data_IF_838696402552
#
_entry.id   IF_838696402552
#
_cell.length_a   1.000
_cell.length_b   1.000
_cell.length_c   1.000
_cell.angle_alpha   90.00
_cell.angle_beta   90.00
_cell.angle_gamma   90.00
#
_symmetry.space_group_name_H-M   'P 1'
#
loop_
_entity.id
_entity.type
_entity.pdbx_description
1 polymer ?
#
# COMPACT_ATOMS: atom_id res chain seq x y z
N UNK A 1 0.58 -6.19 25.95
CA UNK A 1 0.39 -6.09 24.21
C UNK A 1 -0.03 -7.79 24.01
N UNK A 2 -1.84 -7.64 23.47
CA UNK A 2 -3.01 -8.27 23.09
C UNK A 2 -3.49 -8.25 24.01
N UNK A 3 -3.66 -7.55 25.37
CA UNK A 3 -5.01 -7.14 25.87
C UNK A 3 -5.91 -5.95 26.26
N UNK A 4 -5.28 -4.73 25.35
CA UNK A 4 -5.63 -3.62 25.57
C UNK A 4 -6.57 -2.96 24.18
N UNK A 5 -7.15 -4.43 22.97
CA UNK A 5 -7.05 -3.37 21.87
C UNK A 5 -8.83 -3.89 21.62
N UNK A 6 -9.70 -4.72 22.85
CA UNK A 6 -10.83 -5.21 22.82
C UNK A 6 -12.04 -5.08 23.59
N UNK A 7 -11.69 -3.82 24.22
CA UNK A 7 -12.89 -3.04 25.21
C UNK A 7 -13.46 -1.75 24.54
N UNK A 8 -13.22 -1.41 22.91
CA UNK A 8 -13.47 0.02 22.87
C UNK A 8 -14.48 0.00 21.53
N UNK A 9 -15.50 -0.87 21.41
CA UNK A 9 -16.38 -0.73 20.30
C UNK A 9 -17.63 -1.27 21.01
N UNK A 10 -18.46 -0.41 21.53
CA UNK A 10 -20.13 -0.54 21.48
C UNK A 10 -20.94 -0.51 23.07
N UNK A 11 -20.99 0.60 23.23
CA UNK A 11 -22.29 0.71 24.66
C UNK A 11 -23.49 -0.27 24.55
N UNK A 12 -23.74 -0.86 24.02
CA UNK A 12 -25.08 -1.18 23.67
C UNK A 12 -24.80 -3.25 23.83
N UNK A 13 -24.65 -3.60 25.11
CA UNK A 13 -25.18 -5.15 25.55
C UNK A 13 -24.83 -5.40 26.52
N UNK A 14 -25.14 -4.77 28.08
CA UNK A 14 -24.82 -4.74 29.41
C UNK A 14 -25.63 -5.95 30.13
N UNK A 15 -26.29 -6.68 29.26
CA UNK A 15 -27.27 -7.17 30.46
C UNK A 15 -27.46 -8.85 29.43
N UNK A 16 -26.16 -9.66 29.67
CA UNK A 16 -26.60 -11.04 28.97
C UNK A 16 -25.61 -11.67 29.37
N UNK A 17 -24.77 -11.19 29.84
CA UNK A 17 -23.36 -12.26 30.67
C UNK A 17 -22.98 -12.26 32.28
N UNK A 18 -24.33 -12.07 33.17
CA UNK A 18 -23.80 -12.68 34.18
C UNK A 18 -24.96 -13.63 34.41
N UNK A 19 -24.79 -14.89 34.72
CA UNK A 19 -23.51 -15.34 35.97
C UNK A 19 -22.92 -16.73 35.67
N UNK A 20 -21.60 -16.95 35.63
CA UNK A 20 -20.35 -18.09 35.85
C UNK A 20 -19.59 -17.76 36.18
N UNK A 21 -18.93 -17.26 37.07
CA UNK A 21 -17.90 -17.32 37.92
C UNK A 21 -17.99 -17.97 39.14
N UNK A 22 -17.74 -19.50 39.41
CA UNK A 22 -17.21 -20.17 40.65
C UNK A 22 -16.29 -21.00 40.35
N UNK A 23 -15.00 -21.13 40.86
CA UNK A 23 -14.03 -22.04 41.53
C UNK A 23 -13.55 -23.23 40.82
N UNK A 24 -12.15 -22.96 40.91
CA UNK A 24 -10.84 -23.66 41.52
C UNK A 24 -10.15 -24.26 39.64
N UNK A 25 -8.89 -23.81 39.89
CA UNK A 25 -7.79 -24.27 38.67
C UNK A 25 -7.25 -25.69 39.28
N UNK A 26 -6.20 -26.78 38.86
CA UNK A 26 -5.71 -26.11 37.64
C UNK A 26 -5.27 -27.59 36.65
N UNK A 27 -4.75 -27.24 35.71
CA UNK A 27 -3.89 -28.16 34.34
C UNK A 27 -4.85 -28.51 33.56
N UNK A 28 -3.86 -28.03 31.89
CA UNK A 28 -3.61 -28.50 30.95
C UNK A 28 -4.90 -28.01 29.58
N UNK A 29 -4.66 -28.01 28.22
CA UNK A 29 -5.12 -27.45 27.25
C UNK A 29 -4.63 -25.79 27.21
N UNK A 30 -4.04 -25.53 26.78
CA UNK A 30 -4.44 -23.68 26.54
C UNK A 30 -3.75 -24.03 24.97
N UNK A 31 -4.76 -24.11 24.07
CA UNK A 31 -4.75 -24.15 22.93
C UNK A 31 -5.29 -22.37 22.49
N UNK A 32 -4.79 -21.77 22.56
CA UNK A 32 -5.09 -20.72 22.28
C UNK A 32 -5.90 -20.22 20.72
N UNK A 33 -7.26 -20.49 20.66
CA UNK A 33 -7.91 -19.92 19.41
C UNK A 33 -7.33 -18.48 18.80
N UNK A 34 -6.66 -18.95 17.72
CA UNK A 34 -6.48 -17.17 16.88
C UNK A 34 -7.64 -16.89 16.45
N UNK A 35 -8.46 -16.22 16.73
CA UNK A 35 -9.66 -15.28 16.44
C UNK A 35 -9.57 -14.73 14.49
N UNK A 36 -9.25 -15.55 13.89
CA UNK A 36 -9.17 -14.20 12.69
C UNK A 36 -10.76 -14.23 11.89
N UNK A 37 -10.90 -12.52 12.48
CA UNK A 37 -12.13 -12.10 11.94
C UNK A 37 -11.47 -11.20 10.50
N UNK A 38 -11.81 -11.69 9.55
CA UNK A 38 -11.88 -11.24 8.49
C UNK A 38 -12.93 -10.61 7.95
N UNK A 39 -13.19 -9.21 8.20
CA UNK A 39 -14.78 -8.51 7.69
C UNK A 39 -14.60 -8.33 6.20
N UNK A 40 -15.43 -9.87 6.11
CA UNK A 40 -15.33 -8.90 4.57
C UNK A 40 -16.63 -8.87 3.89
N UNK A 41 -16.68 -7.54 4.33
CA UNK A 41 -18.04 -6.69 3.87
C UNK A 41 -18.12 -6.85 2.04
N UNK A 42 -19.46 -7.19 1.86
CA UNK A 42 -20.29 -6.63 0.51
C UNK A 42 -19.59 -7.10 -0.83
N UNK A 43 -19.98 -8.39 -1.12
CA UNK A 43 -19.34 -8.76 -2.41
C UNK A 43 -20.35 -8.17 -3.53
N UNK A 44 -19.82 -6.95 -4.47
CA UNK A 44 -20.60 -6.71 -5.52
C UNK A 44 -21.15 -7.96 -6.62
N UNK A 45 -22.40 -7.81 -6.79
CA UNK A 45 -22.92 -8.63 -8.33
C UNK A 45 -21.91 -8.56 -9.46
N UNK A 46 -21.83 -9.99 -10.39
CA UNK A 46 -21.19 -10.39 -11.45
C UNK A 46 -20.35 -9.05 -12.32
N UNK A 47 -19.50 -8.51 -12.37
CA UNK A 47 -18.50 -8.48 -12.85
C UNK A 47 -17.77 -8.90 -13.77
N UNK A 48 -17.35 -8.59 -14.96
CA UNK A 48 -16.17 -9.06 -15.44
C UNK A 48 -14.89 -8.86 -14.85
N UNK A 49 -14.45 -9.77 -15.29
CA UNK A 49 -12.64 -9.29 -14.84
C UNK A 49 -12.56 -7.87 -15.60
N UNK A 50 -12.25 -6.62 -14.38
CA UNK A 50 -12.13 -5.21 -14.80
C UNK A 50 -11.09 -5.22 -15.91
N UNK A 51 -11.16 -4.72 -16.59
CA UNK A 51 -10.31 -4.12 -17.75
C UNK A 51 -9.07 -3.05 -17.24
N UNK A 52 -9.48 -2.40 -16.74
CA UNK A 52 -8.88 -0.95 -16.28
C UNK A 52 -7.69 -1.80 -15.03
N UNK A 53 -6.69 -1.29 -14.41
CA UNK A 53 -6.22 -1.38 -13.25
C UNK A 53 -7.13 -1.11 -12.02
N UNK A 54 -6.87 -2.60 -11.50
CA UNK A 54 -7.90 -1.73 -9.88
C UNK A 54 -7.50 -0.77 -9.05
N UNK A 55 -8.45 0.15 -8.59
CA UNK A 55 -8.29 1.13 -8.40
C UNK A 55 -7.91 0.71 -6.48
N UNK A 56 -7.25 1.42 -6.10
CA UNK A 56 -7.32 1.89 -4.38
C UNK A 56 -8.56 1.89 -3.62
N UNK A 57 -8.94 1.36 -2.73
CA UNK A 57 -10.17 1.97 -1.61
C UNK A 57 -9.41 2.13 -0.74
N UNK A 58 -9.52 3.60 -0.15
CA UNK A 58 -9.10 4.81 0.28
C UNK A 58 -9.75 3.78 2.13
N UNK A 59 -8.59 4.12 2.91
CA UNK A 59 -8.70 3.17 4.19
C UNK A 59 -9.60 4.38 4.90
N UNK A 60 -10.14 4.04 5.67
CA UNK A 60 -11.10 4.01 6.92
C UNK A 60 -9.91 4.93 7.74
N UNK A 61 -10.33 5.95 8.12
CA UNK A 61 -9.34 7.27 8.59
C UNK A 61 -9.70 6.87 10.49
N UNK A 62 -8.46 7.10 11.33
CA UNK A 62 -8.28 6.71 12.41
C UNK A 62 -9.51 7.55 13.56
N UNK A 63 -10.12 6.89 14.41
CA UNK A 63 -10.65 7.78 15.21
C UNK A 63 -10.01 8.20 16.13
N UNK A 64 -10.11 9.84 16.73
CA UNK A 64 -9.95 10.46 17.80
C UNK A 64 -9.39 9.92 18.99
N UNK A 65 -10.41 8.66 19.57
CA UNK A 65 -9.93 7.74 20.52
C UNK A 65 -8.76 6.86 20.52
N UNK A 66 -7.98 6.94 19.24
CA UNK A 66 -6.62 6.38 18.77
C UNK A 66 -5.35 7.11 19.07
N UNK A 67 -5.52 8.52 19.70
CA UNK A 67 -4.78 9.81 19.33
C UNK A 67 -3.70 9.41 19.97
N UNK A 68 -3.33 8.54 21.01
CA UNK A 68 -2.22 7.81 21.99
C UNK A 68 -1.53 7.24 21.05
N UNK A 69 -1.90 6.12 20.24
CA UNK A 69 -0.74 5.33 19.06
C UNK A 69 -0.37 6.20 18.58
N UNK A 70 -0.50 7.62 17.64
CA UNK A 70 0.15 8.94 17.13
C UNK A 70 1.50 9.35 18.09
N UNK A 71 1.55 9.05 18.90
CA UNK A 71 2.27 9.23 20.10
C UNK A 71 2.95 8.47 20.98
N UNK A 72 2.92 7.20 20.16
CA UNK A 72 3.52 5.81 20.71
C UNK A 72 5.28 6.14 20.97
N UNK A 73 5.95 5.94 21.46
CA UNK A 73 7.11 5.65 21.53
C UNK A 73 8.23 5.02 20.67
N UNK A 74 7.60 4.07 20.11
CA UNK A 74 8.36 3.28 19.23
C UNK A 74 8.39 4.38 18.05
N UNK A 75 7.29 4.94 17.65
CA UNK A 75 7.24 6.03 16.14
C UNK A 75 8.66 6.52 15.84
N UNK A 76 9.37 7.32 17.02
CA UNK A 76 10.54 7.44 16.84
C UNK A 76 11.36 7.21 15.36
N UNK A 77 11.27 5.50 15.71
CA UNK A 77 12.37 4.70 15.24
C UNK A 77 11.99 4.72 14.46
N UNK A 78 10.70 3.90 14.34
CA UNK A 78 9.74 3.14 13.11
C UNK A 78 9.96 3.94 11.84
N UNK A 79 9.44 5.40 11.99
CA UNK A 79 9.42 6.91 10.93
C UNK A 79 10.01 7.92 10.90
N UNK A 80 11.26 7.23 11.70
CA UNK A 80 12.12 8.44 11.88
C UNK A 80 11.94 10.43 11.56
N UNK A 81 10.76 10.29 12.12
CA UNK A 81 10.09 11.79 11.71
C UNK A 81 11.05 13.01 11.82
N UNK A 82 12.25 12.98 12.79
CA UNK A 82 12.96 14.20 12.99
C UNK A 82 13.81 14.30 11.26
N UNK A 83 14.48 13.03 10.73
CA UNK A 83 15.06 12.73 9.33
C UNK A 83 13.94 13.16 8.02
N UNK A 84 12.97 12.73 8.54
CA UNK A 84 12.07 13.17 7.08
C UNK A 84 11.44 15.17 7.30
N UNK A 85 11.72 15.60 8.66
CA UNK A 85 11.76 16.94 8.63
C UNK A 85 12.81 17.80 8.24
N UNK A 86 14.48 17.03 8.49
CA UNK A 86 15.07 17.68 7.49
C UNK A 86 15.37 17.77 6.26
N UNK A 87 14.70 16.25 5.79
CA UNK A 87 14.44 16.38 4.14
C UNK A 87 13.71 17.76 3.83
N UNK A 88 12.80 18.12 4.27
CA UNK A 88 12.02 19.22 3.51
C UNK A 88 12.56 20.69 4.17
N UNK A 89 13.79 20.46 4.83
CA UNK A 89 14.86 21.72 5.10
C UNK A 89 13.83 23.05 5.61
N UNK A 90 12.55 23.06 6.15
CA UNK A 90 12.00 24.00 7.02
C UNK A 90 12.69 25.06 7.42
N UNK A 91 12.58 26.38 7.46
CA UNK A 91 13.28 27.34 8.10
C UNK A 91 12.31 28.11 8.94
N UNK A 92 13.06 29.07 9.84
CA UNK A 92 12.03 30.43 10.44
C UNK A 92 11.22 31.00 9.55
N UNK A 93 10.43 31.68 9.76
CA UNK A 93 9.12 32.57 8.82
C UNK A 93 8.43 31.14 7.71
N UNK A 94 9.26 30.34 7.62
CA UNK A 94 8.42 29.25 6.61
C UNK A 94 6.42 29.34 7.27
N UNK A 95 5.36 29.29 6.08
CA UNK A 95 4.32 29.15 6.77
C UNK A 95 3.90 27.95 5.86
N UNK A 96 3.90 26.37 6.87
CA UNK A 96 3.70 25.18 6.75
C UNK A 96 1.98 24.90 6.88
N UNK A 97 1.78 23.58 6.18
CA UNK A 97 0.65 22.81 6.75
C UNK A 97 0.39 21.37 7.28
N UNK A 98 0.23 21.04 8.16
CA UNK A 98 -0.13 19.60 8.87
C UNK A 98 -1.29 19.02 7.92
N UNK A 99 -1.48 18.33 6.79
CA UNK A 99 -2.71 17.70 6.57
C UNK A 99 -2.94 16.26 7.27
N UNK A 100 -4.09 16.20 8.00
CA UNK A 100 -3.93 14.60 9.03
C UNK A 100 -3.25 15.04 10.39
N UNK A 101 -3.71 16.11 10.83
CA UNK A 101 -2.51 16.67 12.05
C UNK A 101 -2.86 15.87 13.08
N UNK A 102 -3.63 14.95 13.20
CA UNK A 102 -4.25 14.41 14.23
C UNK A 102 -4.21 14.56 16.03
N UNK A 103 -3.00 14.09 16.60
CA UNK A 103 -2.49 14.69 17.75
C UNK A 103 -1.79 15.34 17.86
N UNK A 104 -1.49 16.11 16.70
CA UNK A 104 -0.28 17.11 16.81
C UNK A 104 1.42 16.75 16.83
N UNK A 105 1.64 15.70 16.18
CA UNK A 105 2.88 15.09 16.71
C UNK A 105 4.09 15.75 15.57
N UNK A 106 3.44 15.77 14.09
CA UNK A 106 4.16 16.92 13.26
C UNK A 106 4.33 17.90 13.43
N UNK A 107 3.15 18.57 13.58
CA UNK A 107 2.58 19.99 14.00
C UNK A 107 3.65 20.34 14.84
N UNK A 108 3.87 20.39 16.07
CA UNK A 108 4.30 20.35 17.17
C UNK A 108 6.04 20.81 16.73
N UNK A 109 6.37 19.49 16.18
CA UNK A 109 7.79 19.58 15.61
C UNK A 109 7.97 20.69 14.54
N UNK A 110 6.92 21.28 13.61
CA UNK A 110 7.55 21.91 12.49
C UNK A 110 7.49 23.21 13.06
N UNK A 111 6.09 23.70 14.20
CA UNK A 111 6.47 24.75 15.25
C UNK A 111 7.65 25.06 15.50
N UNK A 112 8.18 24.32 16.07
CA UNK A 112 9.75 24.77 16.58
C UNK A 112 10.72 24.70 15.50
N UNK A 113 10.56 24.48 14.35
CA UNK A 113 11.57 25.07 13.71
C UNK A 113 11.02 26.57 12.69
N UNK A 114 10.23 26.89 12.52
CA UNK A 114 9.65 27.52 11.79
C UNK A 114 9.28 28.90 12.47
N UNK A 115 9.03 29.14 13.98
CA UNK A 115 8.46 29.87 14.80
C UNK A 115 10.01 30.50 15.00
N UNK A 116 9.81 31.82 15.61
CA UNK A 116 8.53 32.83 16.22
C UNK A 116 8.08 33.22 14.21
N UNK A 117 8.57 33.06 13.69
CA UNK A 117 8.34 34.44 12.81
C UNK A 117 7.19 33.61 11.56
N UNK A 118 7.33 32.13 11.33
CA UNK A 118 6.50 31.54 10.80
C UNK A 118 5.75 30.71 11.30
N UNK A 119 4.43 30.14 10.79
CA UNK A 119 3.05 29.26 11.56
C UNK A 119 3.13 28.15 10.93
N UNK A 120 2.06 27.45 11.79
CA UNK A 120 1.91 25.94 10.98
C UNK A 120 0.72 25.87 11.21
N UNK A 121 -0.20 25.78 10.23
CA UNK A 121 -1.56 25.13 9.86
C UNK A 121 -1.86 23.75 10.37
N UNK A 122 -2.50 23.37 11.48
CA UNK A 122 -2.61 21.93 11.58
C UNK A 122 -4.27 21.57 11.37
N UNK A 123 -4.38 20.96 10.28
CA UNK A 123 -5.88 20.70 9.62
C UNK A 123 -5.81 19.36 9.63
N UNK A 124 -7.52 19.14 10.52
CA UNK A 124 -7.82 17.80 10.57
C UNK A 124 -9.24 17.99 10.23
N UNK A 125 -9.99 16.89 9.68
CA UNK A 125 -11.38 16.48 10.03
C UNK A 125 -12.35 16.00 11.17
N UNK A 126 -11.75 16.10 12.23
CA UNK A 126 -12.25 15.96 13.64
C UNK A 126 -11.92 16.81 14.58
N UNK A 127 -13.05 17.50 14.71
CA UNK A 127 -13.05 18.58 15.91
C UNK A 127 -12.20 18.18 17.05
N UNK A 128 -12.59 16.98 17.61
CA UNK A 128 -11.60 16.34 18.48
C UNK A 128 -10.21 16.25 18.59
N UNK A 129 -9.45 15.81 17.39
CA UNK A 129 -7.91 15.62 16.97
C UNK A 129 -7.48 17.12 17.15
N UNK A 130 -8.17 18.08 16.75
CA UNK A 130 -8.06 19.94 17.32
C UNK A 130 -7.97 20.13 18.20
N UNK A 131 -8.97 19.72 19.21
CA UNK A 131 -8.67 20.10 20.90
C UNK A 131 -7.71 19.64 21.64
N UNK A 132 -7.16 17.67 21.08
CA UNK A 132 -6.55 17.05 21.69
C UNK A 132 -4.99 17.87 21.63
N UNK A 133 -4.94 18.26 20.44
CA UNK A 133 -3.71 19.03 19.64
C UNK A 133 -3.46 20.51 19.96
N UNK A 134 -4.48 21.25 20.67
CA UNK A 134 -4.61 22.61 21.20
C UNK A 134 -4.37 21.87 22.65
N UNK A 135 -4.62 21.45 23.18
CA UNK A 135 -3.97 20.58 24.83
C UNK A 135 -2.53 20.57 24.97
N UNK A 136 -1.86 19.66 23.73
CA UNK A 136 -0.79 19.79 24.06
C UNK A 136 0.35 20.93 23.20
N UNK A 137 -0.37 21.61 22.64
CA UNK A 137 0.36 22.96 22.13
C UNK A 137 0.50 23.89 23.34
N UNK A 138 -0.37 23.68 24.71
CA UNK A 138 -0.70 24.73 25.56
C UNK A 138 0.43 23.81 26.43
N UNK A 139 0.65 22.37 26.88
CA UNK A 139 1.25 21.97 27.64
C UNK A 139 2.64 22.41 27.53
N UNK A 140 2.86 22.24 26.10
CA UNK A 140 4.41 22.40 25.39
C UNK A 140 5.04 24.42 25.75
N UNK A 141 3.85 25.08 26.04
CA UNK A 141 4.05 26.66 25.83
C UNK A 141 4.30 26.83 23.99
N UNK A 142 4.03 25.94 23.27
CA UNK A 142 4.26 26.64 21.56
C UNK A 142 3.57 27.72 21.11
N UNK A 143 4.24 28.25 20.14
CA UNK A 143 3.15 29.35 19.31
C UNK A 143 3.05 28.55 17.90
N UNK A 144 2.88 30.08 17.56
CA UNK A 144 2.48 30.15 15.77
C UNK A 144 1.49 28.49 15.07
N UNK A 145 1.12 28.22 15.90
CA UNK A 145 0.20 26.92 15.21
C UNK A 145 -1.31 27.40 15.39
N UNK A 146 -2.06 26.99 14.08
CA UNK A 146 -3.55 27.73 13.53
C UNK A 146 -3.99 26.36 13.64
N UNK A 147 -4.91 26.01 14.37
CA UNK A 147 -5.67 24.48 14.23
C UNK A 147 -6.49 25.24 12.76
N UNK A 148 -6.76 24.14 11.89
CA UNK A 148 -8.05 23.79 10.97
C UNK A 148 -8.48 22.90 10.88
N UNK A 149 -9.70 23.18 10.93
CA UNK A 149 -11.26 22.41 10.35
C UNK A 149 -11.22 22.10 9.29
N UNK A 150 -10.64 20.93 8.88
CA UNK A 150 -10.85 20.56 7.31
C UNK A 150 -12.11 19.85 6.77
N UNK A 151 -12.30 19.56 5.61
CA UNK A 151 -13.14 18.89 4.97
C UNK A 151 -12.55 17.53 4.24
N UNK A 152 -13.48 16.68 3.66
CA UNK A 152 -13.12 15.50 3.44
C UNK A 152 -12.36 15.81 2.05
N UNK A 153 -12.57 16.76 0.99
CA UNK A 153 -11.79 17.28 -0.58
C UNK A 153 -11.50 18.66 -0.12
N UNK A 154 -11.65 19.42 1.09
CA UNK A 154 -10.91 20.72 1.23
C UNK A 154 -10.28 21.01 2.72
N UNK A 155 -9.05 21.15 2.24
CA UNK A 155 -8.25 21.45 3.68
C UNK A 155 -8.31 22.62 4.48
N UNK A 156 -9.21 23.59 3.44
CA UNK A 156 -9.38 25.08 4.19
C UNK A 156 -8.00 25.92 4.29
N UNK A 157 -7.20 25.76 3.86
CA UNK A 157 -6.10 26.35 3.81
C UNK A 157 -6.65 27.44 2.98
N UNK A 158 -5.72 28.54 3.10
CA UNK A 158 -5.45 29.74 2.57
C UNK A 158 -4.79 29.92 1.48
N UNK A 159 -5.50 30.44 0.13
CA UNK A 159 -5.21 30.99 -1.24
C UNK A 159 -3.35 31.43 -1.04
N UNK A 160 -2.59 30.49 -1.77
CA UNK A 160 -1.29 31.39 -1.98
C UNK A 160 -0.65 31.25 -1.20
N UNK A 161 -0.46 31.01 0.31
CA UNK A 161 0.54 31.22 1.23
C UNK A 161 1.00 30.22 1.64
N UNK A 162 1.20 28.88 1.21
CA UNK A 162 1.69 27.96 1.65
C UNK A 162 2.94 27.38 1.08
N UNK A 163 4.34 27.07 2.10
CA UNK A 163 5.04 27.32 1.61
C UNK A 163 5.57 25.30 1.70
N UNK A 164 5.20 24.90 2.89
CA UNK A 164 5.07 23.27 2.75
C UNK A 164 3.53 22.58 3.10
N UNK A 165 3.37 21.54 2.38
CA UNK A 165 2.33 21.14 2.89
C UNK A 165 3.20 19.43 3.09
N UNK A 166 2.50 18.93 4.59
CA UNK A 166 3.39 17.67 5.01
C UNK A 166 2.09 16.97 4.77
N UNK A 167 1.83 15.82 4.27
CA UNK A 167 1.11 14.51 4.27
C UNK A 167 1.64 13.37 5.06
N UNK A 168 1.52 12.86 6.17
CA UNK A 168 2.16 11.54 6.78
C UNK A 168 1.00 10.64 7.20
N UNK A 169 0.86 9.31 5.92
CA UNK A 169 0.27 8.69 6.28
C UNK A 169 -1.32 8.70 6.51
N UNK A 170 -1.71 9.68 5.71
CA UNK A 170 -3.04 10.11 5.73
C UNK A 170 -4.05 10.44 3.43
N UNK A 171 -2.89 10.13 2.91
CA UNK A 171 -3.34 10.26 1.71
C UNK A 171 -3.96 9.62 1.02
N UNK A 172 -3.61 8.36 1.28
CA UNK A 172 -4.11 6.99 1.56
C UNK A 172 -5.58 6.95 2.00
N UNK A 173 -6.29 7.83 3.28
CA UNK A 173 -7.70 8.21 3.73
C UNK A 173 -8.20 8.61 2.63
N UNK A 174 -7.84 9.78 2.08
CA UNK A 174 -8.21 10.63 1.17
C UNK A 174 -9.71 9.55 0.23
N UNK A 175 -10.52 9.81 0.42
CA UNK A 175 -11.72 9.59 -0.43
C UNK A 175 -12.03 10.04 -2.23
N UNK A 176 -11.41 11.49 -1.57
CA UNK A 176 -11.89 12.28 -2.90
C UNK A 176 -9.99 13.22 -3.23
N UNK A 177 -8.96 12.61 -3.40
CA UNK A 177 -7.86 12.80 -3.67
C UNK A 177 -8.02 14.12 -5.43
N UNK A 178 -8.88 13.90 -5.75
CA UNK A 178 -8.45 14.66 -7.00
C UNK A 178 -8.76 16.32 -6.20
N UNK A 179 -9.90 16.41 -5.64
CA UNK A 179 -10.14 18.01 -5.28
C UNK A 179 -9.35 18.19 -4.08
N UNK A 180 -8.80 17.39 -3.24
CA UNK A 180 -7.84 17.56 -1.90
C UNK A 180 -6.65 18.13 -2.79
N UNK A 181 -5.87 17.98 -3.71
CA UNK A 181 -4.86 17.38 -4.40
C UNK A 181 -5.26 19.37 -5.04
N UNK A 182 -6.51 19.49 -5.93
CA UNK A 182 -6.58 20.69 -6.37
C UNK A 182 -7.15 21.92 -5.31
N UNK A 183 -7.27 21.61 -4.30
CA UNK A 183 -7.31 22.83 -3.04
C UNK A 183 -6.14 22.81 -2.33
N UNK A 184 -4.96 21.48 -2.31
CA UNK A 184 -3.78 22.20 -1.70
C UNK A 184 -3.24 23.00 -3.10
N UNK A 185 -3.16 22.31 -4.06
CA UNK A 185 -2.67 23.06 -5.23
C UNK A 185 -2.85 24.88 -5.37
N UNK A 186 -4.34 25.40 -4.98
CA UNK A 186 -4.78 26.25 -4.66
C UNK A 186 -3.79 26.92 -3.18
N UNK A 187 -3.41 26.28 -2.34
CA UNK A 187 -3.11 26.64 -1.34
C UNK A 187 -2.00 26.90 -0.84
N UNK A 188 -0.62 26.51 -1.99
CA UNK A 188 0.26 26.61 -1.76
C UNK A 188 0.79 27.94 -2.61
N UNK A 189 2.20 28.67 -2.41
CA UNK A 189 2.76 29.09 -2.93
C UNK A 189 3.23 29.05 -4.60
N UNK A 190 3.48 30.10 -5.44
CA UNK A 190 4.19 29.25 -6.85
C UNK A 190 5.57 28.28 -6.62
N UNK A 191 6.15 28.24 -5.47
CA UNK A 191 7.71 27.86 -5.10
C UNK A 191 7.36 26.99 -3.88
N UNK A 192 6.39 26.27 -3.45
CA UNK A 192 5.55 25.66 -2.76
C UNK A 192 5.76 24.50 -2.84
N UNK A 193 5.71 23.70 -1.70
CA UNK A 193 6.37 22.40 -1.91
C UNK A 193 5.39 21.30 -0.62
N UNK A 194 5.21 19.87 -1.38
CA UNK A 194 4.49 18.74 -0.70
C UNK A 194 5.54 17.81 -0.46
N UNK A 195 5.69 17.31 1.14
CA UNK A 195 6.08 15.92 1.13
C UNK A 195 4.92 15.70 1.66
N UNK A 196 4.99 14.42 0.86
CA UNK A 196 3.86 13.40 1.50
C UNK A 196 4.67 11.92 1.22
N UNK A 197 4.42 11.27 2.95
CA UNK A 197 4.88 10.22 3.57
C UNK A 197 4.21 9.32 4.00
N UNK A 198 4.31 8.03 2.96
CA UNK A 198 3.36 7.19 2.61
C UNK A 198 4.48 5.48 2.93
N UNK A 199 3.25 4.19 3.58
CA UNK A 199 4.19 3.55 3.56
C UNK A 199 4.49 2.02 2.29
N UNK A 200 5.28 1.82 1.86
CA UNK A 200 5.82 1.59 1.19
C UNK A 200 5.26 0.06 0.29
N UNK A 201 4.72 -0.51 -0.60
CA UNK A 201 4.49 -1.36 -0.92
C UNK A 201 5.73 -2.25 -1.60
N UNK A 202 6.53 -1.99 -2.21
CA UNK A 202 7.48 -2.55 -3.31
C UNK A 202 8.26 -3.79 -2.39
N UNK A 203 8.99 -3.10 -1.67
CA UNK A 203 10.09 -3.94 -0.82
C UNK A 203 9.53 -4.42 0.04
N UNK A 204 8.36 -5.07 0.02
CA UNK A 204 7.81 -5.44 1.45
C UNK A 204 8.13 -5.04 2.98
N UNK A 205 8.70 -4.03 3.08
CA UNK A 205 9.03 -3.10 4.83
C UNK A 205 8.27 -2.58 5.04
N UNK A 206 7.06 -2.37 4.36
CA UNK A 206 5.50 -1.93 5.04
C UNK A 206 4.80 -2.76 4.87
N UNK A 207 5.06 -4.01 4.84
CA UNK A 207 4.08 -5.02 5.47
C UNK A 207 3.81 -5.51 6.81
N UNK A 208 4.11 -4.70 7.63
CA UNK A 208 3.57 -4.55 9.27
C UNK A 208 2.53 -3.91 9.21
N UNK A 209 1.73 -3.16 8.59
CA UNK A 209 1.05 -2.37 8.14
C UNK A 209 -0.35 -2.84 7.91
N UNK A 210 -1.13 -2.48 7.89
CA UNK A 210 -2.61 -2.72 7.43
C UNK A 210 -2.65 -2.46 5.35
N UNK A 211 -2.96 -2.85 5.14
CA UNK A 211 -2.95 -3.20 3.56
C UNK A 211 -2.79 -2.22 2.86
N UNK A 212 -4.46 -1.62 3.09
CA UNK A 212 -5.27 -0.38 3.05
C UNK A 212 -4.25 0.74 3.20
N UNK A 213 -3.13 0.96 3.97
CA UNK A 213 -2.66 2.06 4.58
C UNK A 213 -0.85 2.27 4.24
N UNK A 214 -1.06 1.70 3.05
CA UNK A 214 0.19 1.48 1.81
C UNK A 214 0.18 1.96 0.40
N UNK A 215 1.01 2.58 -0.17
CA UNK A 215 0.86 3.23 -1.34
C UNK A 215 2.18 3.17 -1.95
N UNK A 216 2.24 2.69 -3.31
CA UNK A 216 3.10 2.28 -4.57
C UNK A 216 3.45 3.76 -5.07
N UNK A 217 5.21 4.16 -5.14
CA UNK A 217 5.09 5.13 -6.27
C UNK A 217 4.27 5.08 -7.64
N UNK A 218 3.87 3.63 -8.15
CA UNK A 218 3.62 3.88 -9.08
C UNK A 218 1.55 4.43 -9.11
N UNK A 219 1.18 3.97 -8.03
CA UNK A 219 -0.49 4.34 -7.21
C UNK A 219 -0.21 6.23 -7.14
N UNK A 220 0.83 6.31 -6.16
CA UNK A 220 1.01 8.21 -6.33
C UNK A 220 1.52 8.50 -7.39
N UNK A 221 2.13 8.42 -8.33
CA UNK A 221 2.42 9.24 -9.70
C UNK A 221 1.26 9.16 -10.19
N UNK A 222 0.47 8.13 -10.18
CA UNK A 222 -0.50 7.95 -11.25
C UNK A 222 -1.63 9.16 -10.75
N UNK A 223 -1.46 9.60 -9.56
CA UNK A 223 -3.10 10.42 -9.02
C UNK A 223 -2.34 11.85 -8.74
N UNK A 224 -0.69 11.87 -8.65
CA UNK A 224 -0.46 13.46 -8.38
C UNK A 224 0.00 14.08 -9.58
N UNK A 225 0.88 13.47 -10.52
CA UNK A 225 1.17 13.76 -11.95
C UNK A 225 -0.11 14.18 -12.58
N UNK A 226 -1.20 13.69 -12.99
CA UNK A 226 -2.32 14.22 -13.76
C UNK A 226 -2.73 15.27 -12.52
N UNK A 227 -2.77 15.43 -11.19
CA UNK A 227 -4.10 16.20 -10.47
C UNK A 227 -2.62 18.13 -10.38
N UNK A 228 -1.59 18.15 -11.42
CA UNK A 228 -0.76 19.21 -11.73
C UNK A 228 0.18 19.56 -10.86
N UNK A 229 0.60 18.03 -10.44
CA UNK A 229 2.30 18.24 -9.48
C UNK A 229 3.30 18.14 -10.19
N UNK A 230 4.80 17.55 -9.98
CA UNK A 230 5.33 17.09 -10.77
C UNK A 230 6.18 17.16 -9.40
N UNK A 231 6.87 15.51 -9.85
CA UNK A 231 8.04 15.35 -8.83
C UNK A 231 9.43 15.62 -8.92
N UNK A 232 9.91 16.16 -7.26
CA UNK A 232 11.03 16.80 -7.28
C UNK A 232 12.11 16.16 -6.85
N UNK A 233 11.74 15.26 -5.78
CA UNK A 233 12.59 14.37 -5.15
C UNK A 233 12.08 13.17 -4.71
N UNK A 234 12.37 11.96 -4.57
CA UNK A 234 12.09 10.59 -4.12
C UNK A 234 12.89 9.84 -3.09
N UNK A 235 12.81 10.17 -2.06
CA UNK A 235 13.54 9.48 -1.23
C UNK A 235 12.97 8.01 -0.24
N UNK A 236 14.12 7.53 -0.23
CA UNK A 236 14.02 5.88 0.55
C UNK A 236 15.05 5.58 1.36
N UNK A 237 15.23 6.75 2.14
CA UNK A 237 16.08 6.50 3.70
C UNK A 237 14.79 6.30 4.84
N UNK A 238 13.79 6.49 4.74
CA UNK A 238 12.92 6.30 6.12
C UNK A 238 13.25 4.58 6.23
N UNK A 239 12.46 3.97 7.00
CA UNK A 239 12.86 2.29 7.21
C UNK A 239 11.73 1.68 6.55
N UNK A 240 10.66 1.93 6.34
CA UNK A 240 9.28 1.73 5.55
C UNK A 240 8.33 2.65 4.96
N UNK A 241 8.77 4.03 4.98
CA UNK A 241 7.99 4.82 4.26
C UNK A 241 8.72 5.52 2.95
N UNK A 242 7.67 5.45 2.06
CA UNK A 242 8.51 6.51 0.77
C UNK A 242 8.67 8.29 1.13
N UNK A 243 9.30 8.92 0.97
CA UNK A 243 9.27 10.49 1.03
C UNK A 243 9.02 10.86 -0.57
N UNK A 244 7.94 11.57 -0.82
CA UNK A 244 8.45 12.12 -1.94
C UNK A 244 7.98 13.86 -1.69
N UNK A 245 8.65 14.70 -2.68
CA UNK A 245 8.67 16.48 -3.39
C UNK A 245 7.87 16.41 -3.97
N UNK A 246 6.75 16.93 -3.85
CA UNK A 246 6.42 17.66 -5.21
C UNK A 246 6.37 19.26 -5.20
N UNK A 247 6.22 19.57 -6.34
CA UNK A 247 5.79 20.92 -6.51
C UNK A 247 4.64 21.21 -8.02
N UNK A 248 3.77 22.08 -7.56
CA UNK A 248 3.43 22.50 -8.25
C UNK A 248 3.93 22.40 -10.03
N UNK A 249 3.15 21.55 -10.98
CA UNK A 249 3.42 22.09 -12.37
C UNK A 249 3.17 23.48 -12.85
N UNK A 250 3.67 24.14 -13.19
CA UNK A 250 3.65 25.46 -13.34
C UNK A 250 2.97 24.89 -15.50
N UNK A 251 1.92 25.49 -15.34
CA UNK A 251 1.35 25.79 -16.91
C UNK A 251 2.82 26.25 -17.68
N UNK A 252 2.78 26.19 -19.28
CA UNK A 252 3.91 26.63 -20.20
C UNK A 252 3.86 27.65 -20.24
N UNK A 253 3.80 28.44 -19.44
CA UNK A 253 4.38 30.41 -18.94
C UNK A 253 4.71 31.11 -17.96
N UNK A 254 6.60 31.02 -18.14
CA UNK A 254 7.00 32.10 -17.50
C UNK A 254 6.73 32.37 -16.01
N UNK A 255 8.08 31.79 -15.58
CA UNK A 255 8.76 32.32 -14.41
C UNK A 255 10.40 31.58 -14.24
N UNK A 256 11.13 31.69 -15.12
CA UNK A 256 12.48 31.05 -14.36
C UNK A 256 13.11 31.78 -12.89
N UNK A 257 12.42 31.23 -12.36
CA UNK A 257 12.91 31.38 -10.66
C UNK A 257 12.79 29.79 -9.55
N UNK A 258 14.32 29.73 -9.66
CA UNK A 258 14.55 28.44 -8.79
C UNK A 258 13.55 27.47 -8.33
N UNK A 259 12.95 27.00 -9.82
CA UNK A 259 12.78 25.34 -9.67
C UNK A 259 13.30 24.62 -9.70
N UNK A 260 13.99 23.07 -8.61
CA UNK A 260 14.29 22.43 -8.97
C UNK A 260 13.68 21.71 -10.13
N UNK A 261 14.59 21.42 -10.70
CA UNK A 261 14.41 20.36 -12.39
C UNK A 261 13.02 19.22 -11.70
N UNK A 262 12.19 18.76 -12.33
CA UNK A 262 11.20 17.71 -12.23
C UNK A 262 12.47 16.64 -12.34
N UNK A 263 12.12 15.38 -11.30
CA UNK A 263 12.61 13.77 -11.72
C UNK A 263 11.41 13.52 -13.35
N UNK A 264 12.07 13.21 -13.94
CA UNK A 264 11.12 12.24 -14.99
C UNK A 264 10.92 11.51 -14.43
N UNK A 265 9.66 10.86 -14.57
CA UNK A 265 9.07 9.53 -14.41
C UNK A 265 8.26 8.85 -15.43
N UNK A 266 8.15 7.20 -15.41
CA UNK A 266 7.85 6.52 -16.37
C UNK A 266 7.32 5.76 -16.09
N UNK A 267 6.17 5.04 -16.64
CA UNK A 267 6.25 3.23 -16.26
C UNK A 267 7.10 2.85 -17.16
N UNK A 268 7.72 1.68 -17.22
CA UNK A 268 9.15 0.58 -17.97
C UNK A 268 8.60 0.89 -19.14
N UNK A 269 7.05 0.16 -19.42
CA UNK A 269 6.72 -0.05 -20.93
C UNK A 269 6.59 1.39 -21.52
N UNK A 270 6.51 2.60 -21.44
CA UNK A 270 6.77 3.71 -21.65
C UNK A 270 7.77 4.32 -22.06
N UNK A 271 8.78 3.86 -21.05
CA UNK A 271 10.26 4.68 -20.98
C UNK A 271 11.27 3.52 -21.99
N UNK A 272 10.22 2.49 -22.24
CA UNK A 272 11.25 0.94 -23.38
C UNK A 272 10.81 1.93 -24.58
N UNK A 273 9.22 1.97 -25.27
CA UNK A 273 8.90 2.39 -25.91
C UNK A 273 9.14 4.16 -26.32
N UNK A 274 9.38 4.91 -25.49
CA UNK A 274 10.13 6.56 -25.91
C UNK A 274 11.81 6.19 -25.88
N UNK A 275 12.26 5.60 -25.73
CA UNK A 275 14.27 4.84 -25.84
C UNK A 275 14.60 5.86 -25.08
N UNK A 276 14.12 5.66 -23.63
CA UNK A 276 14.60 6.39 -22.49
C UNK A 276 15.49 5.02 -21.80
N UNK A 277 15.17 3.92 -21.96
CA UNK A 277 15.83 2.75 -21.28
C UNK A 277 15.88 1.81 -22.45
N UNK A 278 16.53 1.06 -22.04
CA UNK A 278 16.92 -0.46 -22.48
C UNK A 278 17.22 -1.40 -21.46
N UNK A 279 16.77 -2.80 -21.39
CA UNK A 279 16.01 -3.14 -20.39
C UNK A 279 16.18 -4.96 -20.66
N UNK A 280 17.21 -5.74 -20.24
CA UNK A 280 17.04 -7.39 -20.38
C UNK A 280 16.36 -7.69 -18.99
N UNK A 281 15.40 -8.44 -19.04
CA UNK A 281 15.64 -9.88 -18.07
C UNK A 281 15.91 -11.04 -17.89
N UNK A 282 16.09 -11.61 -16.42
CA UNK A 282 17.00 -12.70 -16.30
C UNK A 282 16.00 -13.11 -15.11
N UNK A 283 16.45 -14.42 -14.91
CA UNK A 283 15.86 -15.25 -13.65
C UNK A 283 16.75 -15.38 -12.34
N UNK A 284 16.10 -15.14 -11.19
CA UNK A 284 16.70 -15.14 -9.87
C UNK A 284 15.98 -16.28 -8.99
N UNK A 285 15.46 -17.54 -9.55
CA UNK A 285 14.83 -18.46 -8.71
C UNK A 285 13.91 -17.65 -8.68
N UNK A 286 12.78 -18.79 -7.78
CA UNK A 286 11.46 -18.93 -7.93
C UNK A 286 10.58 -18.06 -7.73
N UNK A 287 11.15 -16.61 -6.68
CA UNK A 287 10.67 -15.81 -6.25
C UNK A 287 11.32 -14.41 -6.40
N UNK A 288 12.25 -14.10 -7.48
CA UNK A 288 12.33 -12.95 -8.20
C UNK A 288 12.99 -12.82 -9.81
N UNK A 289 12.80 -11.76 -10.36
CA UNK A 289 13.51 -11.62 -11.50
C UNK A 289 14.57 -10.66 -11.62
N UNK A 290 15.11 -10.51 -12.48
CA UNK A 290 16.29 -9.14 -12.64
C UNK A 290 16.50 -8.47 -13.56
N UNK A 291 15.95 -7.27 -13.71
CA UNK A 291 16.15 -6.37 -14.43
C UNK A 291 17.23 -5.67 -14.88
N UNK A 292 18.88 -5.76 -15.88
CA UNK A 292 19.56 -5.13 -15.99
C UNK A 292 18.82 -3.80 -17.27
N UNK A 293 18.54 -2.53 -16.43
CA UNK A 293 18.09 -1.43 -17.10
C UNK A 293 19.69 -0.33 -17.42
N UNK A 294 19.50 -0.17 -18.88
CA UNK A 294 20.54 1.08 -18.71
C UNK A 294 19.30 2.10 -19.65
N UNK A 295 20.15 3.38 -18.88
CA UNK A 295 19.74 4.58 -19.10
C UNK A 295 19.98 5.22 -20.55
N UNK A 296 19.07 5.90 -21.18
CA UNK A 296 19.62 6.57 -22.55
C UNK A 296 19.90 7.89 -22.48
N UNK A 297 19.48 8.57 -21.78
CA UNK A 297 19.91 10.17 -21.02
C UNK A 297 20.04 10.71 -20.42
N UNK A 298 20.48 11.32 -19.67
CA UNK A 298 21.40 11.81 -18.60
C UNK A 298 20.95 12.33 -17.40
N UNK A 299 19.38 12.81 -17.34
CA UNK A 299 18.74 13.23 -16.81
C UNK A 299 18.41 12.04 -15.50
N UNK A 300 18.13 12.46 -14.53
CA UNK A 300 17.97 11.09 -13.51
C UNK A 300 16.47 11.11 -13.52
N UNK A 301 15.86 9.66 -13.31
CA UNK A 301 14.51 9.15 -13.88
C UNK A 301 14.22 8.01 -13.13
N UNK A 302 12.72 8.18 -12.44
CA UNK A 302 11.69 7.14 -11.81
C UNK A 302 11.31 6.36 -12.99
N UNK A 303 11.61 5.46 -12.73
CA UNK A 303 10.83 3.94 -13.14
C UNK A 303 9.89 2.54 -12.62
N UNK A 304 8.93 3.35 -13.13
CA UNK A 304 8.09 2.55 -12.39
C UNK A 304 7.54 1.38 -13.01
N UNK A 305 7.35 0.06 -12.36
CA UNK A 305 6.63 -0.86 -13.15
C UNK A 305 5.42 -1.68 -12.01
N UNK A 306 4.48 -1.81 -12.96
CA UNK A 306 3.23 -2.47 -12.28
C UNK A 306 3.31 -3.54 -12.05
N UNK A 307 2.35 -4.03 -10.71
CA UNK A 307 2.52 -5.39 -10.42
C UNK A 307 1.38 -6.35 -11.42
N UNK A 308 1.97 -7.33 -11.34
CA UNK A 308 1.08 -8.45 -12.64
C UNK A 308 2.19 -8.19 -13.63
N UNK A 309 3.03 -7.52 -14.30
CA UNK A 309 3.99 -7.10 -15.26
C UNK A 309 3.81 -8.44 -15.18
N UNK A 310 4.64 -9.28 -16.46
CA UNK A 310 4.85 -10.92 -17.12
C UNK A 310 5.71 -10.85 -17.90
N UNK A 311 6.53 -12.09 -17.01
CA UNK A 311 7.72 -12.38 -17.41
C UNK A 311 8.08 -13.75 -18.65
N UNK A 312 7.95 -13.76 -19.82
CA UNK A 312 7.53 -15.20 -20.76
C UNK A 312 8.76 -15.86 -20.51
N UNK A 313 8.96 -16.80 -20.48
CA UNK A 313 10.71 -17.68 -20.30
C UNK A 313 10.80 -17.62 -21.77
N UNK A 314 12.10 -17.31 -22.75
CA UNK A 314 12.41 -17.50 -23.89
C UNK A 314 12.94 -19.22 -24.29
N UNK A 315 13.34 -19.81 -22.77
CA UNK A 315 13.58 -21.59 -22.72
C UNK A 315 12.67 -22.43 -21.89
N UNK A 316 12.99 -23.29 -21.69
CA UNK A 316 12.11 -24.34 -20.51
C UNK A 316 12.09 -24.20 -19.78
N UNK A 317 12.15 -23.09 -19.02
CA UNK A 317 11.81 -22.40 -17.22
C UNK A 317 10.82 -21.94 -17.49
N UNK A 318 10.30 -21.72 -16.12
CA UNK A 318 9.07 -21.07 -15.91
C UNK A 318 9.01 -19.79 -16.22
N UNK A 319 7.76 -19.69 -16.67
CA UNK A 319 7.59 -17.66 -16.60
C UNK A 319 7.30 -17.20 -15.32
N UNK A 320 7.48 -16.63 -15.75
CA UNK A 320 7.74 -15.17 -14.18
C UNK A 320 6.48 -13.97 -14.09
N UNK A 321 5.94 -13.72 -13.16
CA UNK A 321 5.45 -12.86 -12.86
C UNK A 321 5.39 -12.34 -11.47
N UNK A 322 5.36 -10.35 -11.77
CA UNK A 322 5.70 -9.11 -11.15
C UNK A 322 4.69 -9.33 -9.92
N UNK A 323 5.76 -9.70 -8.58
CA UNK A 323 4.32 -9.90 -6.79
C UNK A 323 3.72 -8.47 -6.37
N UNK A 324 4.30 -7.62 -7.04
CA UNK A 324 4.19 -6.27 -6.64
C UNK A 324 4.70 -5.20 -7.64
N UNK A 325 4.08 -4.21 -7.77
CA UNK A 325 4.56 -2.86 -8.00
C UNK A 325 6.21 -2.68 -7.96
N UNK A 326 6.72 -2.01 -8.32
CA UNK A 326 8.24 -1.53 -8.72
C UNK A 326 8.92 -0.42 -8.47
N UNK A 327 9.72 -0.03 -8.08
CA UNK A 327 10.21 1.65 -8.38
C UNK A 327 11.89 0.86 -8.78
N UNK A 328 12.69 1.74 -9.57
CA UNK A 328 14.13 2.14 -9.26
C UNK A 328 14.46 3.62 -9.45
N UNK A 329 15.08 4.52 -9.08
CA UNK A 329 15.17 5.15 -9.33
C UNK A 329 16.57 5.18 -10.21
N UNK A 330 17.12 6.01 -11.02
CA UNK A 330 17.84 5.90 -12.26
C UNK A 330 18.67 7.47 -12.12
N UNK A 331 20.06 7.18 -11.37
CA UNK A 331 20.55 7.96 -10.97
C UNK A 331 22.52 8.11 -11.97
N UNK A 332 22.77 7.08 -12.37
CA UNK A 332 24.22 6.73 -13.06
C UNK A 332 23.78 6.58 -14.34
N UNK A 333 24.89 6.65 -15.09
CA UNK A 333 25.02 6.33 -16.20
C UNK A 333 25.43 4.61 -17.20
N UNK A 334 25.58 4.14 -15.81
CA UNK A 334 26.12 2.33 -15.84
C UNK A 334 24.57 1.47 -15.77
N UNK A 335 24.85 0.83 -16.68
CA UNK A 335 23.74 -0.22 -16.35
C UNK A 335 23.37 -0.71 -15.34
N UNK A 336 22.19 -0.73 -14.56
CA UNK A 336 21.92 -1.56 -12.96
C UNK A 336 21.30 -2.35 -13.15
N UNK A 337 20.94 -3.03 -12.04
CA UNK A 337 20.36 -4.76 -12.33
C UNK A 337 19.50 -3.80 -10.69
N UNK A 338 18.24 -4.10 -11.44
CA UNK A 338 17.20 -4.52 -10.77
C UNK A 338 16.57 -5.71 -9.85
N UNK A 339 16.31 -6.13 -8.49
CA UNK A 339 15.89 -6.99 -8.52
C UNK A 339 14.46 -6.97 -8.37
N UNK A 340 13.87 -7.61 -8.92
CA UNK A 340 11.96 -7.63 -8.87
C UNK A 340 11.63 -8.62 -7.95
N UNK A 341 10.53 -8.46 -6.83
CA UNK A 341 9.97 -9.57 -6.13
C UNK A 341 8.70 -10.64 -7.25
N UNK A 342 8.65 -11.20 -7.66
CA UNK A 342 7.86 -12.04 -9.00
C UNK A 342 7.83 -13.77 -7.91
N UNK A 343 7.07 -14.53 -8.79
CA UNK A 343 6.37 -15.67 -8.44
C UNK A 343 6.48 -16.68 -9.68
N UNK A 344 7.10 -18.23 -9.97
CA UNK A 344 6.95 -18.61 -10.87
C UNK A 344 5.63 -19.07 -11.48
N UNK A 345 4.92 -19.18 -12.34
CA UNK A 345 3.37 -18.92 -13.11
C UNK A 345 3.72 -20.70 -13.24
N UNK A 346 4.39 -21.33 -13.24
CA UNK A 346 3.87 -23.07 -13.70
C UNK A 346 4.55 -23.53 -12.80
N UNK A 347 4.01 -25.07 -12.59
CA UNK A 347 3.99 -26.10 -11.85
C UNK A 347 5.52 -26.54 -12.01
N UNK A 348 5.13 -27.39 -12.97
CA UNK A 348 5.89 -28.00 -13.62
C UNK A 348 7.05 -28.17 -14.89
N UNK A 349 7.48 -26.57 -15.25
CA UNK A 349 8.69 -25.86 -15.64
C UNK A 349 9.60 -25.69 -14.47
N UNK A 350 11.19 -25.89 -15.16
CA UNK A 350 11.80 -25.43 -14.22
C UNK A 350 12.03 -24.22 -13.70
N UNK A 351 12.62 -24.06 -12.21
CA UNK A 351 12.74 -22.72 -11.81
C UNK A 351 14.26 -22.05 -12.07
N UNK A 352 13.58 -20.56 -13.06
CA UNK A 352 14.39 -20.12 -13.83
C UNK A 352 15.69 -19.22 -12.68
N UNK A 353 16.75 -19.53 -13.51
CA UNK A 353 18.14 -19.20 -13.45
C UNK A 353 19.03 -17.82 -13.88
N UNK A 354 19.99 -17.44 -13.89
CA UNK A 354 20.48 -16.28 -13.95
C UNK A 354 20.73 -16.51 -15.66
N UNK A 355 20.90 -17.60 -16.05
CA UNK A 355 20.85 -17.34 -17.53
C UNK A 355 19.46 -17.85 -18.31
N UNK A 356 18.35 -18.30 -17.46
CA UNK A 356 17.24 -17.87 -18.28
C UNK A 356 17.01 -16.43 -18.87
N UNK A 357 16.65 -15.86 -20.14
CA UNK A 357 16.21 -14.94 -20.35
C UNK A 357 14.35 -14.66 -20.60
N UNK A 358 14.32 -13.32 -20.45
CA UNK A 358 12.36 -12.95 -20.62
C UNK A 358 11.97 -12.28 -21.34
N UNK A 359 11.28 -12.52 -22.08
CA UNK A 359 10.17 -11.22 -22.94
C UNK A 359 9.43 -10.56 -22.18
N UNK A 360 9.57 -8.86 -21.74
CA UNK A 360 8.49 -8.34 -20.64
C UNK A 360 7.47 -8.09 -21.27
N UNK A 361 6.06 -8.28 -20.41
CA UNK A 361 4.57 -8.22 -21.38
C UNK A 361 4.23 -7.43 -20.15
N UNK A 362 3.47 -5.74 -20.24
CA UNK A 362 2.36 -5.43 -19.70
C UNK A 362 1.49 -5.77 -18.76
N UNK A 363 1.01 -5.44 -17.84
CA UNK A 363 0.10 -6.45 -16.76
C UNK A 363 -1.36 -6.36 -17.33
N UNK A 364 -1.71 -5.90 -18.71
CA UNK A 364 -2.63 -5.79 -19.16
C UNK A 364 -3.33 -6.98 -20.63
N UNK A 365 -1.83 -7.98 -20.65
CA UNK A 365 -1.78 -8.82 -21.49
C UNK A 365 -2.15 -10.11 -20.77
N UNK A 366 -1.93 -10.03 -19.59
CA UNK A 366 -2.26 -11.39 -18.40
C UNK A 366 -3.60 -10.81 -17.58
N UNK A 367 -4.72 -10.01 -17.86
CA UNK A 367 -5.32 -9.51 -16.35
C UNK A 367 -5.58 -10.17 -15.80
N UNK A 368 -6.43 -11.67 -16.09
CA UNK A 368 -6.44 -12.85 -14.75
C UNK A 368 -5.51 -12.75 -13.73
N UNK A 369 -4.11 -13.04 -13.88
CA UNK A 369 -2.95 -13.05 -13.18
C UNK A 369 -2.38 -11.84 -12.62
N UNK A 370 -2.87 -10.65 -13.68
CA UNK A 370 -2.45 -9.49 -12.72
C UNK A 370 -3.00 -8.74 -11.96
N UNK A 371 -4.99 -9.46 -11.64
CA UNK A 371 -5.96 -9.16 -10.62
C UNK A 371 -5.49 -10.17 -9.75
N UNK A 372 -5.10 -11.30 -9.65
CA UNK A 372 -4.77 -12.00 -8.34
C UNK A 372 -3.49 -11.08 -7.51
N UNK A 373 -2.34 -11.16 -8.44
CA UNK A 373 -0.46 -10.63 -7.90
C UNK A 373 -1.36 -9.28 -7.10
N UNK A 374 -2.67 -8.48 -7.60
CA UNK A 374 -3.13 -6.86 -7.29
C UNK A 374 -3.83 -7.07 -5.63
N UNK A 375 -4.44 -8.27 -5.68
CA UNK A 375 -5.26 -8.92 -4.61
C UNK A 375 -3.95 -9.30 -3.35
N UNK A 376 -3.45 -9.79 -3.60
CA UNK A 376 -2.46 -10.09 -2.67
C UNK A 376 -1.47 -8.81 -2.31
N UNK A 377 -0.86 -8.05 -3.32
CA UNK A 377 -0.14 -7.16 -2.99
C UNK A 377 -0.99 -6.22 -2.09
N UNK A 378 -2.17 -6.70 -1.79
CA UNK A 378 -2.86 -5.36 -0.80
C UNK A 378 -3.82 -6.69 -0.18
N UNK A 379 -2.81 -7.22 0.55
CA UNK A 379 -3.13 -8.18 1.43
C UNK A 379 -1.97 -8.46 2.86
N UNK A 380 -2.38 -8.34 3.35
CA UNK A 380 -1.59 -8.43 4.82
C UNK A 380 -1.79 -10.41 5.43
N UNK A 381 -1.34 -11.25 4.61
CA UNK A 381 -1.78 -12.25 5.14
C UNK A 381 -0.71 -13.10 5.96
N UNK A 382 -0.76 -13.85 6.87
CA UNK A 382 0.67 -14.10 7.70
C UNK A 382 1.63 -14.74 7.08
N UNK A 383 2.75 -14.00 7.40
CA UNK A 383 4.08 -15.04 6.83
C UNK A 383 3.92 -16.34 6.62
N UNK A 384 3.82 -17.15 7.83
CA UNK A 384 3.88 -18.65 7.21
C UNK A 384 2.89 -18.99 6.66
N UNK A 385 1.47 -18.26 6.43
CA UNK A 385 0.75 -18.93 4.87
C UNK A 385 0.49 -18.42 3.72
N UNK A 386 0.77 -16.94 3.34
CA UNK A 386 0.47 -15.97 2.80
C UNK A 386 1.00 -16.59 1.15
N UNK A 387 2.89 -16.65 1.35
CA UNK A 387 3.41 -17.12 0.56
C UNK A 387 3.17 -18.79 -0.17
N UNK A 388 2.51 -19.49 0.42
CA UNK A 388 1.64 -20.87 -0.30
C UNK A 388 0.20 -20.99 -0.74
N UNK A 389 -0.33 -19.62 0.29
CA UNK A 389 -2.16 -19.25 -0.24
C UNK A 389 -1.77 -18.55 -1.78
N UNK A 390 -1.14 -17.17 -1.66
CA UNK A 390 -0.37 -17.03 -3.11
C UNK A 390 -0.31 -17.41 -4.04
N UNK A 391 0.84 -18.38 -4.14
CA UNK A 391 1.24 -19.70 -4.88
C UNK A 391 -0.15 -20.76 -5.47
N UNK A 392 -0.75 -21.15 -4.55
CA UNK A 392 -2.09 -22.12 -5.26
C UNK A 392 -3.16 -21.34 -5.27
N UNK A 393 -3.30 -19.72 -5.09
CA UNK A 393 -4.49 -19.06 -6.20
C UNK A 393 -3.79 -18.81 -7.48
N UNK A 394 -2.24 -18.88 -7.37
CA UNK A 394 -1.91 -18.17 -9.09
C UNK A 394 -1.87 -19.56 -9.80
N UNK A 395 -1.98 -20.49 -9.17
CA UNK A 395 -2.36 -22.11 -9.96
C UNK A 395 -3.23 -22.51 -10.48
N UNK A 396 -4.66 -21.82 -9.06
CA UNK A 396 -5.84 -21.88 -10.20
C UNK A 396 -6.14 -21.08 -11.39
N UNK A 397 -6.00 -19.96 -11.01
CA UNK A 397 -5.64 -19.08 -12.57
C UNK A 397 -5.06 -19.69 -13.71
N UNK A 398 -3.61 -19.39 -13.22
CA UNK A 398 -2.78 -19.90 -14.75
C UNK A 398 -2.75 -21.51 -15.25
N UNK A 399 -3.03 -22.61 -14.56
CA UNK A 399 -3.00 -23.58 -14.84
C UNK A 399 -4.30 -24.46 -14.56
N UNK A 400 -5.78 -23.64 -14.27
CA UNK A 400 -6.35 -24.35 -13.89
C UNK A 400 -6.95 -25.50 -12.74
N UNK A 401 -5.80 -25.19 -11.87
CA UNK A 401 -5.58 -26.40 -10.60
C UNK A 401 -6.49 -26.83 -10.27
N UNK A 402 -6.75 -28.43 -9.86
CA UNK A 402 -7.89 -28.53 -9.27
C UNK A 402 -7.85 -29.36 -7.79
N UNK A 403 -7.96 -29.56 -6.87
CA UNK A 403 -7.79 -29.98 -5.47
C UNK A 403 -6.66 -30.71 -5.05
N UNK A 404 -6.47 -31.91 -6.05
CA UNK A 404 -5.35 -33.01 -6.14
C UNK A 404 -4.23 -32.50 -6.72
N UNK A 405 -4.03 -31.20 -7.42
CA UNK A 405 -2.69 -30.57 -7.77
C UNK A 405 -2.21 -29.68 -6.59
N UNK A 406 -3.07 -28.97 -5.80
CA UNK A 406 -2.89 -27.92 -5.09
C UNK A 406 -2.91 -29.04 -3.30
N UNK A 407 -2.59 -29.95 -3.04
CA UNK A 407 -2.34 -30.87 -2.17
C UNK A 407 -0.92 -30.83 -1.14
N UNK A 408 0.00 -30.91 -2.78
CA UNK A 408 1.34 -31.33 -1.94
C UNK A 408 1.75 -30.14 -1.42
N UNK A 409 1.50 -29.10 -2.23
CA UNK A 409 2.06 -27.55 -1.94
C UNK A 409 1.48 -26.76 -0.82
N UNK A 410 -0.40 -26.96 -0.73
CA UNK A 410 -0.61 -26.98 0.56
C UNK A 410 -0.45 -27.56 1.99
N UNK A 411 -0.02 -28.45 1.71
CA UNK A 411 0.52 -29.44 3.02
C UNK A 411 1.67 -28.41 3.72
N UNK A 412 2.55 -27.41 3.02
CA UNK A 412 3.76 -27.12 3.66
C UNK A 412 3.42 -25.75 4.55
N UNK A 413 2.06 -25.59 4.84
CA UNK A 413 1.53 -24.90 6.16
C UNK A 413 0.60 -24.85 7.10
N UNK A 414 0.88 -24.72 8.56
CA UNK A 414 0.53 -25.03 9.72
C UNK A 414 -0.86 -25.30 9.73
N UNK A 415 -2.25 -25.19 8.54
CA UNK A 415 -3.33 -25.48 8.49
C UNK A 415 -3.82 -26.46 7.80
N UNK A 416 -4.98 -26.76 8.20
CA UNK A 416 -5.11 -28.09 7.26
C UNK A 416 -5.43 -27.68 5.73
N UNK A 417 -4.59 -28.85 5.03
CA UNK A 417 -5.36 -28.39 3.67
C UNK A 417 -6.33 -27.87 2.87
N UNK A 418 -7.25 -28.53 2.98
CA UNK A 418 -8.63 -27.94 2.95
C UNK A 418 -9.08 -26.80 3.25
N UNK A 419 -8.30 -26.18 4.23
CA UNK A 419 -8.57 -24.52 4.90
C UNK A 419 -7.56 -23.49 3.47
N UNK A 420 -6.34 -24.15 3.41
CA UNK A 420 -5.62 -23.56 2.58
C UNK A 420 -5.92 -23.61 1.09
N UNK A 421 -6.71 -24.90 0.34
CA UNK A 421 -6.90 -24.40 -1.10
C UNK A 421 -8.50 -23.75 -0.98
N UNK A 422 -9.65 -23.82 0.09
CA UNK A 422 -10.32 -23.22 0.46
C UNK A 422 -10.18 -21.59 0.50
N UNK A 423 -9.08 -21.11 0.97
CA UNK A 423 -8.39 -19.58 1.08
C UNK A 423 -8.20 -19.23 -0.31
N UNK A 424 -7.14 -20.07 -0.65
CA UNK A 424 -6.86 -19.89 -2.53
C UNK A 424 -7.87 -19.21 -3.05
N UNK A 425 -8.95 -20.43 -3.34
CA UNK A 425 -10.20 -20.40 -4.12
C UNK A 425 -10.97 -19.03 -4.21
N UNK A 426 -10.87 -18.79 -2.51
CA UNK A 426 -12.04 -17.65 -1.96
C UNK A 426 -11.17 -16.42 -2.63
N UNK A 427 -9.44 -16.00 -2.48
CA UNK A 427 -9.18 -15.34 -2.66
C UNK A 427 -9.13 -15.03 -3.93
N UNK A 428 -8.74 -15.87 -5.34
CA UNK A 428 -8.83 -16.10 -6.48
C UNK A 428 -10.69 -15.44 -6.83
N UNK A 429 -11.64 -16.08 -6.46
CA UNK A 429 -13.09 -15.08 -6.50
C UNK A 429 -13.28 -14.07 -6.33
N UNK A 430 -12.31 -13.20 -5.26
CA UNK A 430 -12.50 -11.95 -4.32
C UNK A 430 -11.36 -10.91 -5.43
N UNK A 431 -10.61 -11.92 -6.24
CA UNK A 431 -9.83 -11.00 -7.59
C UNK A 431 -10.67 -10.99 -8.74
N UNK A 432 -11.78 -10.90 -8.95
CA UNK A 432 -12.91 -10.46 -9.87
C UNK A 432 -12.65 -12.26 -10.85
N UNK A 433 -12.10 -13.36 -10.72
CA UNK A 433 -12.21 -14.66 -11.74
C UNK A 433 -13.29 -15.59 -11.09
N UNK A 434 -14.27 -15.70 -12.00
CA UNK A 434 -15.10 -16.37 -11.73
C UNK A 434 -14.74 -17.90 -11.52
N UNK A 435 -14.93 -18.22 -9.99
CA UNK A 435 -14.35 -19.93 -9.69
C UNK A 435 -15.29 -20.94 -10.20
N UNK A 436 -16.20 -20.77 -10.84
CA UNK A 436 -17.37 -21.25 -10.62
C UNK A 436 -17.34 -22.23 -12.66
N UNK A 437 -16.08 -21.48 -12.89
CA UNK A 437 -15.87 -21.96 -14.34
C UNK A 437 -14.37 -22.99 -14.22
N UNK A 438 -14.06 -22.99 -12.45
CA UNK A 438 -12.58 -23.40 -12.30
C UNK A 438 -12.48 -25.11 -12.22
N UNK A 439 -12.02 -25.90 -12.37
CA UNK A 439 -11.39 -27.06 -11.95
C UNK A 439 -11.46 -27.13 -10.45
N UNK A 440 -10.88 -26.42 -9.77
CA UNK A 440 -11.16 -26.16 -8.15
C UNK A 440 -12.35 -26.08 -7.86
N UNK A 441 -13.59 -25.59 -8.34
CA UNK A 441 -14.62 -25.49 -8.09
C UNK A 441 -15.73 -26.69 -8.05
N UNK A 442 -15.57 -27.56 -9.16
CA UNK A 442 -15.71 -28.89 -9.54
C UNK A 442 -15.07 -29.75 -8.68
N UNK A 443 -14.46 -29.63 -8.40
CA UNK A 443 -13.54 -30.47 -6.68
C UNK A 443 -14.15 -29.79 -5.57
N UNK A 444 -14.88 -29.08 -5.19
CA UNK A 444 -15.35 -28.20 -3.55
C UNK A 444 -16.00 -29.08 -3.02
N UNK A 445 -16.47 -30.36 -3.14
CA UNK A 445 -16.82 -31.69 -2.68
C UNK A 445 -15.96 -32.13 -1.75
N UNK A 446 -14.33 -32.16 -1.94
CA UNK A 446 -13.15 -32.45 -1.61
C UNK A 446 -12.75 -31.55 -0.64
N UNK A 447 -13.25 -30.38 -0.12
CA UNK A 447 -12.73 -29.41 0.50
C UNK A 447 -13.76 -28.93 1.27
N UNK A 448 -14.78 -28.42 0.76
CA UNK A 448 -16.02 -27.53 1.72
C UNK A 448 -16.31 -28.01 2.71
N UNK A 449 -16.71 -29.87 2.63
CA UNK A 449 -17.15 -30.13 3.73
C UNK A 449 -16.41 -30.40 4.98
N UNK A 450 -15.22 -30.44 4.66
CA UNK A 450 -13.84 -30.09 5.76
C UNK A 450 -13.81 -28.71 6.48
N UNK A 451 -13.98 -27.61 6.00
CA UNK A 451 -13.96 -26.25 6.74
C UNK A 451 -14.27 -26.42 7.84
N UNK A 452 -13.79 -26.04 8.79
CA UNK A 452 -14.10 -25.46 9.99
C UNK A 452 -14.54 -24.15 9.87
N UNK A 453 -13.86 -23.43 8.91
CA UNK A 453 -14.29 -21.90 9.16
C UNK A 453 -15.65 -21.60 8.93
N UNK A 454 -16.65 -21.08 9.29
CA UNK A 454 -18.34 -21.13 9.01
C UNK A 454 -18.33 -19.64 8.23
N UNK A 455 -17.66 -18.37 8.07
CA UNK A 455 -17.06 -17.36 6.82
C UNK A 455 -16.89 -17.70 5.81
N UNK A 456 -15.64 -18.95 5.41
CA UNK A 456 -15.05 -19.07 4.55
C UNK A 456 -16.13 -20.12 3.82
N UNK A 457 -16.84 -21.42 4.85
CA UNK A 457 -17.44 -21.91 4.19
C UNK A 457 -19.00 -20.86 3.53
N UNK A 458 -19.60 -19.64 4.43
CA UNK A 458 -20.33 -19.41 3.48
C UNK A 458 -19.50 -18.71 1.88
N UNK A 459 -18.71 -18.26 1.96
CA UNK A 459 -18.25 -18.24 0.44
C UNK A 459 -19.33 -19.27 -0.32
N UNK A 460 -18.81 -20.36 -0.19
CA UNK A 460 -19.19 -21.36 -1.09
C UNK A 460 -20.26 -21.70 -1.04
N UNK A 461 -20.99 -21.91 -0.26
CA UNK A 461 -22.36 -21.75 -0.05
C UNK A 461 -23.21 -20.89 -0.99
N UNK A 462 -22.67 -19.67 -0.68
CA UNK A 462 -23.42 -18.37 -1.30
C UNK A 462 -23.49 -18.41 -2.90
N UNK A 463 -22.51 -19.18 -3.17
CA UNK A 463 -22.41 -19.51 -4.75
C UNK A 463 -22.95 -20.35 -5.40
N UNK A 464 -23.22 -21.35 -4.46
CA UNK A 464 -24.13 -22.20 -4.95
C UNK A 464 -25.98 -21.96 -5.26
N UNK A 465 -25.68 -21.03 -4.76
CA UNK A 465 -27.28 -20.44 -4.91
C UNK A 465 -27.93 -19.23 -6.12
N UNK A 466 -27.09 -19.00 -7.13
CA UNK A 466 -26.94 -18.54 -8.33
C UNK A 466 -26.60 -19.09 -9.36
#
# INVERSE_FOLDING_TARGET
MIKASLELVMPRFKKALAPLVKVCAPHRLMVSLICFVLVITCIPKLTSAQEGPPKRIPAAFMSYLGADWLERPGRIGEEQPDEMLAAMGLRDGDIVADIGAGSGFHTRRMARLVAPTGQVFAVDIQPEMLDILKGRVEDEGLTGIVPVLGEFDDPKLPDNQIDWILLVDVYHEFANPDLMLAKMRQALQDNGKVALVEYRVEDGTGDHIKADHRMSVHQVLSEWIPAGFKLIELHEFLPSQHLFVFQKAMGDGLTEVSAQPAISSYNLFEAINEGHVEVTASGQGAEAVNLTIQRMRSDPMVITLPVGTYFKALGSSSDMIARRDGVITLEEDSPQTWTLLGRTVNRNRPVPVAEDGFDIHPDDEQIPLRNIMWQFQGMSLHPMIGSVIEQLALWIVSENAGYDDLVEHASRVPIPVEQAVALAAAYTDSAGIDITQKQIWADRDKFVPALTDEALKKVFEARNLN
#
